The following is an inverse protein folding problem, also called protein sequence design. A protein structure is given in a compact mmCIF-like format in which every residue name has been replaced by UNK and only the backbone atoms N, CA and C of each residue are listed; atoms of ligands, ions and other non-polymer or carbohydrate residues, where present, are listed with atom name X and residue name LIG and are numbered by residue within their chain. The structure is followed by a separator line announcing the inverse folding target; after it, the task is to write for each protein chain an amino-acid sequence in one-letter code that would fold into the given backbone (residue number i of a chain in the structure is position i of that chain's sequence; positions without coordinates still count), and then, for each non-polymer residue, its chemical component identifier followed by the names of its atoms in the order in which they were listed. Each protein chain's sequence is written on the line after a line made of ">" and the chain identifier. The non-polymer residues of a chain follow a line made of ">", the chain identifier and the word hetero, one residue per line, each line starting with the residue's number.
data_IF_354730038381
#
_entry.id   IF_354730038381
#
_cell.length_a   1.000
_cell.length_b   1.000
_cell.length_c   1.000
_cell.angle_alpha   90.00
_cell.angle_beta   90.00
_cell.angle_gamma   90.00
#
_symmetry.space_group_name_H-M   'P 1'
#
loop_
_entity.id
_entity.type
_entity.pdbx_description
1 polymer ?
#
# COMPACT_ATOMS: atom_id res chain seq x y z
N UNK A 1 2.82 -1.38 20.58
CA UNK A 1 2.47 0.18 20.54
C UNK A 1 2.90 0.99 21.23
N UNK A 2 3.64 2.00 20.83
CA UNK A 2 4.18 3.06 21.63
C UNK A 2 3.01 4.06 21.34
N UNK A 3 2.91 5.17 22.56
CA UNK A 3 1.96 6.20 22.05
C UNK A 3 3.29 7.64 23.06
N UNK A 4 3.16 8.54 21.75
CA UNK A 4 3.87 9.55 22.03
C UNK A 4 2.89 11.12 22.72
N UNK A 5 1.98 11.43 21.38
CA UNK A 5 1.58 12.70 21.48
C UNK A 5 0.12 12.19 21.35
N UNK A 6 -0.93 12.71 22.10
CA UNK A 6 -2.34 12.81 21.68
C UNK A 6 -2.80 13.61 21.12
N UNK A 7 -3.41 13.30 19.79
CA UNK A 7 -3.61 14.23 18.38
C UNK A 7 -5.32 14.58 18.94
N UNK A 8 -6.02 13.25 18.98
CA UNK A 8 -7.82 13.58 19.13
C UNK A 8 -8.47 12.58 19.35
N UNK A 9 -9.71 12.21 20.33
CA UNK A 9 -10.35 10.91 20.35
C UNK A 9 -9.18 9.90 21.02
N UNK A 10 -9.33 8.88 20.18
CA UNK A 10 -8.75 7.79 20.63
C UNK A 10 -7.20 8.09 19.77
N UNK A 11 -6.73 8.87 18.75
CA UNK A 11 -5.90 8.78 18.27
C UNK A 11 -4.73 9.68 18.66
N UNK A 12 -3.48 8.89 18.53
CA UNK A 12 -2.31 8.95 19.13
C UNK A 12 -1.30 8.83 17.66
N UNK A 13 -0.40 10.26 18.13
CA UNK A 13 1.27 10.21 17.61
C UNK A 13 2.02 8.91 17.84
N UNK A 14 2.38 8.21 17.52
CA UNK A 14 2.93 6.62 18.32
C UNK A 14 3.69 5.80 17.09
N UNK A 15 4.05 5.07 17.68
CA UNK A 15 4.72 3.61 16.99
C UNK A 15 3.58 2.32 16.66
N UNK A 16 3.11 1.87 15.91
CA UNK A 16 2.47 0.77 15.65
C UNK A 16 3.29 -0.44 14.93
N UNK A 17 3.72 -1.07 15.83
CA UNK A 17 4.67 -2.41 14.73
C UNK A 17 4.15 -3.23 14.11
N UNK A 18 2.52 -3.54 14.70
CA UNK A 18 2.36 -4.06 13.27
C UNK A 18 1.86 -3.47 12.23
N UNK A 19 1.58 -2.02 12.06
CA UNK A 19 1.53 -1.13 10.88
C UNK A 19 3.28 -1.35 10.38
N UNK A 20 4.63 -1.42 10.82
CA UNK A 20 5.73 -1.25 10.86
C UNK A 20 6.10 -2.65 9.74
N UNK A 21 5.44 -3.68 10.11
CA UNK A 21 5.79 -5.21 9.86
C UNK A 21 4.87 -5.32 8.67
N UNK A 22 4.07 -4.39 8.42
CA UNK A 22 2.87 -4.31 7.12
C UNK A 22 3.89 -3.68 6.05
N UNK A 23 4.20 -2.39 6.63
CA UNK A 23 4.93 -2.03 5.44
C UNK A 23 6.12 -2.13 5.25
N UNK A 24 7.63 -2.92 6.00
CA UNK A 24 8.52 -3.85 5.75
C UNK A 24 7.75 -5.18 4.89
N UNK A 25 7.34 -5.97 4.71
CA UNK A 25 6.21 -6.81 4.56
C UNK A 25 6.23 -6.34 2.63
N UNK A 26 5.36 -5.26 2.67
CA UNK A 26 4.82 -4.82 0.99
C UNK A 26 5.91 -4.00 0.19
N UNK A 27 7.52 -3.91 1.64
CA UNK A 27 8.62 -3.26 0.56
C UNK A 27 9.53 -4.52 0.06
N UNK A 28 9.09 -5.63 0.80
CA UNK A 28 10.15 -6.90 0.29
C UNK A 28 10.72 -6.81 -1.37
N UNK A 29 9.06 -6.63 -2.46
CA UNK A 29 9.38 -7.18 -3.78
C UNK A 29 11.21 -6.05 -4.33
N UNK A 30 10.50 -4.27 -3.83
CA UNK A 30 11.05 -3.10 -4.17
C UNK A 30 12.62 -3.47 -3.55
N UNK A 31 12.50 -4.04 -2.54
CA UNK A 31 14.22 -4.17 -1.86
C UNK A 31 15.08 -5.16 -2.58
N UNK A 32 14.61 -6.19 -3.29
CA UNK A 32 14.76 -7.13 -3.90
C UNK A 32 14.77 -6.99 -5.08
N UNK A 33 14.62 -6.11 -5.88
CA UNK A 33 14.60 -5.68 -7.19
C UNK A 33 16.27 -5.67 -7.86
N UNK A 34 16.73 -4.56 -6.88
CA UNK A 34 18.15 -4.49 -7.54
C UNK A 34 19.09 -5.56 -7.35
N UNK A 35 18.87 -6.65 -6.77
CA UNK A 35 19.29 -7.87 -6.27
C UNK A 35 19.03 -8.73 -7.65
N UNK A 36 17.25 -8.69 -8.05
CA UNK A 36 17.23 -9.71 -9.09
C UNK A 36 17.37 -9.36 -10.56
N UNK A 37 17.48 -7.71 -10.70
CA UNK A 37 18.40 -6.95 -12.16
C UNK A 37 17.44 -7.57 -12.98
N UNK A 38 15.82 -7.62 -13.07
CA UNK A 38 15.59 -7.84 -14.31
C UNK A 38 15.80 -7.34 -15.51
N UNK A 39 15.81 -8.36 -16.60
CA UNK A 39 16.33 -7.74 -18.12
C UNK A 39 15.38 -6.45 -18.58
N UNK A 40 14.09 -6.36 -18.09
CA UNK A 40 13.63 -5.30 -18.30
C UNK A 40 12.71 -4.34 -17.16
N UNK A 41 12.31 -3.56 -17.24
CA UNK A 41 11.80 -2.77 -16.12
C UNK A 41 11.45 -1.86 -16.48
N UNK A 42 10.10 -1.68 -17.06
CA UNK A 42 8.55 -0.75 -17.49
C UNK A 42 8.49 -0.12 -15.66
N UNK A 43 8.39 -0.56 -14.98
CA UNK A 43 7.78 0.05 -13.40
C UNK A 43 8.63 1.32 -13.33
N UNK A 44 10.26 1.07 -13.28
CA UNK A 44 10.95 1.92 -13.36
C UNK A 44 11.56 3.12 -14.28
N UNK A 45 11.22 2.66 -15.38
CA UNK A 45 10.92 3.37 -16.86
C UNK A 45 9.90 3.66 -17.62
N UNK A 46 8.88 4.14 -16.72
CA UNK A 46 7.49 4.94 -17.09
C UNK A 46 8.15 5.87 -17.93
N UNK A 47 8.04 6.19 -19.27
CA UNK A 47 8.21 7.44 -19.95
C UNK A 47 7.27 8.30 -20.43
N UNK A 48 6.03 7.87 -19.59
CA UNK A 48 4.59 9.09 -19.96
C UNK A 48 4.45 9.81 -18.74
N UNK A 49 5.05 9.94 -17.90
CA UNK A 49 4.45 10.53 -16.30
C UNK A 49 4.48 11.83 -16.63
N UNK A 50 3.09 12.17 -15.80
CA UNK A 50 2.38 13.45 -15.87
C UNK A 50 2.47 13.91 -14.74
N UNK A 51 3.95 14.71 -14.39
CA UNK A 51 4.28 15.32 -13.37
C UNK A 51 3.58 15.77 -12.15
N UNK A 52 2.62 16.33 -12.28
CA UNK A 52 1.62 16.71 -11.34
C UNK A 52 0.85 15.20 -10.51
N UNK A 53 0.65 14.36 -11.22
CA UNK A 53 0.02 13.40 -11.09
C UNK A 53 1.00 12.20 -10.28
N UNK A 54 2.42 12.02 -10.40
CA UNK A 54 3.62 11.55 -9.74
C UNK A 54 3.48 12.46 -8.38
N UNK A 55 3.69 13.82 -8.38
CA UNK A 55 3.91 14.83 -7.24
C UNK A 55 2.75 14.34 -6.06
N UNK A 56 1.44 14.14 -6.60
CA UNK A 56 0.48 14.07 -5.76
C UNK A 56 0.18 12.63 -5.06
N UNK A 57 0.25 11.37 -6.26
CA UNK A 57 1.06 10.04 -5.63
C UNK A 57 1.55 9.99 -4.78
N UNK A 58 2.68 10.68 -5.35
CA UNK A 58 4.34 9.89 -3.83
C UNK A 58 3.84 10.97 -2.67
N UNK A 59 2.80 12.24 -2.75
CA UNK A 59 2.62 12.86 -1.80
C UNK A 59 1.56 11.70 -0.46
N UNK A 60 0.53 11.25 -0.99
CA UNK A 60 -0.42 11.03 -0.39
C UNK A 60 -0.08 9.04 -0.28
N UNK A 61 0.60 8.63 -0.97
CA UNK A 61 1.18 7.27 -0.43
C UNK A 61 2.17 7.46 0.46
N UNK A 62 2.91 8.48 0.51
CA UNK A 62 3.86 8.82 1.87
C UNK A 62 3.29 9.03 3.14
N UNK A 63 2.22 9.91 3.10
CA UNK A 63 1.62 10.16 3.95
C UNK A 63 0.48 8.48 4.55
N UNK A 64 0.16 8.18 3.30
CA UNK A 64 -0.66 6.57 4.12
C UNK A 64 0.71 6.29 4.15
N UNK A 65 1.95 5.80 4.02
CA UNK A 65 2.64 5.20 4.97
C UNK A 65 3.06 5.51 6.28
N UNK A 66 3.46 6.76 6.25
CA UNK A 66 3.09 7.48 7.75
C UNK A 66 2.13 6.95 8.75
N UNK A 67 0.94 7.05 8.23
CA UNK A 67 -0.28 6.99 8.78
C UNK A 67 -0.54 5.50 9.44
N UNK A 68 0.16 4.86 8.07
CA UNK A 68 0.18 3.11 8.90
C UNK A 68 1.11 2.71 10.19
N UNK A 69 2.16 3.50 10.02
CA UNK A 69 3.29 3.36 10.71
C UNK A 69 3.04 4.22 12.27
N UNK A 70 2.84 5.17 12.26
CA UNK A 70 2.71 6.39 13.31
C UNK A 70 1.68 6.64 14.10
N UNK A 71 0.44 6.40 13.62
CA UNK A 71 -0.83 6.85 14.10
C UNK A 71 -1.40 5.39 14.62
N UNK A 72 -1.36 5.45 16.33
CA UNK A 72 -2.07 4.01 17.12
C UNK A 72 -3.22 4.89 17.42
N UNK A 73 -4.27 4.02 18.06
CA UNK A 73 -5.55 4.04 18.86
C UNK A 73 -5.19 3.40 20.10
N UNK A 74 -5.85 3.95 21.02
CA UNK A 74 -6.12 3.45 22.86
C UNK A 74 -6.60 2.10 22.94
N UNK A 75 -7.73 2.38 22.01
CA UNK A 75 -8.71 1.58 22.04
C UNK A 75 -8.88 0.23 21.53
N UNK A 76 -7.82 0.18 20.30
CA UNK A 76 -7.53 -0.70 19.53
C UNK A 76 -6.31 -1.79 20.13
N UNK A 77 -6.62 -3.04 20.03
CA UNK A 77 -5.59 -3.81 20.57
C UNK A 77 -4.51 -4.15 19.62
N UNK A 78 -3.34 -4.05 19.70
CA UNK A 78 -2.29 -4.14 18.80
C UNK A 78 -2.16 -5.65 17.75
N UNK A 79 -2.71 -6.79 17.99
CA UNK A 79 -3.37 -7.38 17.17
C UNK A 79 -4.75 -8.02 17.47
N UNK A 80 -5.85 -7.85 16.74
CA UNK A 80 -7.05 -8.51 17.26
C UNK A 80 -7.96 -9.02 15.98
N UNK A 81 -8.36 -10.04 16.34
CA UNK A 81 -9.33 -10.59 14.67
C UNK A 81 -10.60 -11.52 15.27
N UNK A 82 -10.95 -10.74 16.54
CA UNK A 82 -12.15 -11.12 17.47
C UNK A 82 -13.59 -11.16 16.53
N UNK A 83 -13.83 -9.79 15.71
CA UNK A 83 -15.27 -9.74 15.53
C UNK A 83 -14.97 -9.99 13.85
N UNK A 84 -16.34 -10.20 13.21
CA UNK A 84 -16.24 -10.57 11.86
C UNK A 84 -15.74 -9.40 11.16
N UNK A 85 -16.05 -8.50 11.22
CA UNK A 85 -15.56 -7.00 10.78
C UNK A 85 -13.83 -7.14 10.93
N UNK A 86 -13.38 -7.74 12.15
CA UNK A 86 -11.84 -7.92 11.80
C UNK A 86 -11.35 -8.82 10.91
N UNK A 87 -11.81 -9.89 11.24
CA UNK A 87 -11.53 -11.33 10.15
C UNK A 87 -11.58 -10.81 8.80
N UNK A 88 -12.61 -9.82 8.33
CA UNK A 88 -12.68 -9.63 6.72
C UNK A 88 -11.82 -9.13 6.39
N UNK A 89 -11.63 -7.84 7.33
CA UNK A 89 -10.29 -6.83 6.97
C UNK A 89 -9.07 -7.56 6.79
N UNK A 90 -8.82 -7.81 7.77
CA UNK A 90 -7.90 -8.94 7.44
C UNK A 90 -7.54 -9.68 6.41
N UNK A 91 -8.07 -10.71 6.56
CA UNK A 91 -8.18 -11.50 5.45
C UNK A 91 -8.32 -10.53 4.14
N UNK A 92 -8.85 -9.54 4.13
CA UNK A 92 -8.94 -8.91 2.52
C UNK A 92 -7.28 -7.87 2.72
N UNK A 93 -7.10 -7.95 3.73
CA UNK A 93 -5.47 -7.56 4.03
C UNK A 93 -4.81 -8.55 3.53
N UNK A 94 -4.65 -9.85 4.17
CA UNK A 94 -3.56 -10.43 3.65
C UNK A 94 -3.84 -11.28 2.10
N UNK A 95 -4.65 -10.96 1.72
CA UNK A 95 -5.27 -11.30 0.34
C UNK A 95 -4.71 -10.34 -0.48
N UNK A 96 -4.82 -9.25 -0.37
CA UNK A 96 -3.90 -7.96 -1.37
C UNK A 96 -2.77 -8.02 -1.41
N UNK A 97 -1.70 -8.23 -0.46
CA UNK A 97 -0.82 -8.49 -0.54
C UNK A 97 -0.30 -9.80 -0.95
N UNK A 98 -0.98 -10.89 -0.93
CA UNK A 98 -0.18 -11.97 -1.56
C UNK A 98 -0.26 -11.89 -3.02
N UNK A 99 -1.69 -11.34 -3.71
CA UNK A 99 -1.78 -10.56 -4.82
C UNK A 99 -0.69 -9.53 -5.45
N UNK A 100 -0.38 -9.00 -4.77
CA UNK A 100 0.98 -7.89 -5.08
C UNK A 100 1.92 -8.95 -5.32
N UNK A 101 2.76 -9.99 -4.28
CA UNK A 101 3.39 -10.94 -4.13
C UNK A 101 3.39 -12.13 -5.48
N UNK A 102 2.45 -12.18 -5.80
CA UNK A 102 2.35 -12.91 -6.75
C UNK A 102 2.74 -12.04 -8.27
N UNK A 103 1.74 -10.93 -8.31
CA UNK A 103 2.17 -10.17 -9.52
C UNK A 103 3.61 -9.75 -9.36
N UNK A 104 4.71 -9.26 -8.56
CA UNK A 104 6.01 -9.10 -8.49
C UNK A 104 6.59 -10.43 -8.77
N UNK A 105 6.31 -11.70 -8.04
CA UNK A 105 6.86 -13.07 -8.88
C UNK A 105 6.69 -12.94 -10.66
N UNK A 106 5.62 -12.87 -10.89
CA UNK A 106 5.69 -12.78 -12.57
C UNK A 106 6.17 -11.96 -13.11
N UNK A 107 6.29 -10.44 -12.60
CA UNK A 107 7.20 -9.40 -13.26
C UNK A 107 8.75 -9.63 -12.96
N UNK A 108 9.24 -10.24 -12.45
CA UNK A 108 10.61 -10.98 -12.23
C UNK A 108 11.01 -11.97 -13.04
N UNK A 109 10.08 -12.95 -13.33
CA UNK A 109 9.56 -13.93 -14.16
C UNK A 109 9.94 -13.50 -15.53
N UNK A 110 9.66 -11.89 -15.73
CA UNK A 110 9.49 -11.27 -17.49
C UNK A 110 8.02 -11.67 -17.90
N UNK A 111 7.12 -11.84 -17.12
CA UNK A 111 5.59 -11.73 -17.41
C UNK A 111 4.98 -10.14 -17.14
N UNK A 112 5.56 -9.17 -17.70
CA UNK A 112 5.11 -7.97 -17.76
C UNK A 112 4.07 -7.29 -18.68
N UNK A 113 3.03 -8.31 -18.33
CA UNK A 113 1.79 -7.58 -18.98
C UNK A 113 1.19 -6.56 -18.26
N UNK A 114 0.31 -5.04 -19.17
CA UNK A 114 0.23 -4.16 -18.59
C UNK A 114 -0.68 -4.27 -17.75
N UNK A 115 -1.73 -4.90 -17.68
CA UNK A 115 -2.85 -5.56 -16.86
C UNK A 115 -2.62 -6.18 -15.22
N UNK A 116 -1.77 -6.25 -15.53
CA UNK A 116 -0.83 -7.12 -14.42
C UNK A 116 -0.34 -6.22 -13.70
N UNK A 117 0.37 -5.55 -14.20
CA UNK A 117 1.15 -4.65 -13.93
C UNK A 117 0.02 -3.46 -13.37
N UNK A 118 -0.85 -3.17 -13.90
CA UNK A 118 -1.94 -2.04 -13.18
C UNK A 118 -2.89 -2.66 -12.07
N UNK A 119 -2.96 -3.86 -11.78
CA UNK A 119 -3.76 -4.19 -10.84
C UNK A 119 -2.50 -4.64 -9.38
N UNK A 120 -1.64 -5.73 -10.34
CA UNK A 120 -1.06 -5.69 -9.23
C UNK A 120 0.12 -5.31 -8.49
N UNK A 121 0.38 -4.26 -8.87
CA UNK A 121 1.30 -2.84 -8.58
C UNK A 121 0.58 -1.56 -8.07
N UNK A 122 -0.33 -0.97 -9.20
CA UNK A 122 -0.99 0.36 -8.88
C UNK A 122 -2.18 0.37 -7.83
N UNK A 123 -2.83 -0.54 -8.18
CA UNK A 123 -4.01 -1.06 -7.23
C UNK A 123 -4.11 -1.70 -6.25
N UNK A 124 -3.32 -2.41 -6.18
CA UNK A 124 -3.28 -3.76 -5.04
C UNK A 124 -2.62 -2.82 -3.45
N UNK A 125 -1.52 -2.13 -4.10
CA UNK A 125 -0.88 -1.55 -3.06
C UNK A 125 -1.65 -0.80 -2.27
N UNK A 126 -2.16 0.42 -2.47
CA UNK A 126 -3.31 1.22 -2.00
C UNK A 126 -4.53 0.41 -1.20
N UNK A 127 -5.31 -0.83 -1.79
CA UNK A 127 -6.20 -1.16 -1.37
C UNK A 127 -5.40 -1.82 -0.16
N UNK A 128 -4.45 -2.64 0.26
CA UNK A 128 -3.51 -3.42 1.09
C UNK A 128 -3.83 -2.37 2.30
N UNK A 129 -3.14 -0.72 2.18
CA UNK A 129 -3.51 -0.02 3.10
C UNK A 129 -4.80 0.64 3.76
N UNK A 130 -5.57 0.28 2.78
CA UNK A 130 -6.91 1.05 3.35
C UNK A 130 -7.56 -0.41 3.88
N UNK A 131 -7.24 -1.76 3.52
CA UNK A 131 -8.05 -2.83 4.07
C UNK A 131 -7.31 -3.08 5.25
N UNK A 132 -5.93 -2.51 5.90
CA UNK A 132 -5.28 -2.24 6.90
C UNK A 132 -5.82 -1.45 7.50
N UNK A 133 -5.88 -0.33 7.34
CA UNK A 133 -6.99 1.01 8.00
C UNK A 133 -8.39 0.57 8.82
N UNK A 134 -9.64 -0.64 8.12
CA UNK A 134 -10.32 -0.60 7.94
C UNK A 134 -10.40 -1.75 9.38
N UNK A 135 -9.12 -3.05 8.88
CA UNK A 135 -9.02 -3.25 9.90
C UNK A 135 -8.69 -3.45 11.75
N UNK A 136 -7.44 -1.88 11.36
CA UNK A 136 -7.45 -1.52 12.58
C UNK A 136 -8.33 0.04 12.94
N UNK A 137 -9.13 -0.09 12.42
CA UNK A 137 -10.32 1.08 12.35
C UNK A 137 -9.44 2.37 12.08
N UNK A 138 -8.12 2.53 11.56
CA UNK A 138 -7.22 3.77 11.20
C UNK A 138 -8.34 4.75 10.15
N UNK A 139 -9.61 5.31 10.75
CA UNK A 139 -10.02 5.78 9.58
C UNK A 139 -8.89 7.28 8.65
N UNK A 140 -8.21 7.58 9.30
CA UNK A 140 -6.80 8.55 8.55
C UNK A 140 -6.17 7.73 7.34
N UNK A 141 -6.10 6.73 8.11
CA UNK A 141 -5.58 5.78 7.01
C UNK A 141 -6.66 5.31 5.86
N UNK A 142 -7.87 4.81 6.25
CA UNK A 142 -8.71 4.91 5.14
C UNK A 142 -8.96 5.78 3.93
N UNK A 143 -8.85 7.24 4.46
CA UNK A 143 -9.21 8.18 3.88
C UNK A 143 -8.19 8.18 3.02
N UNK A 144 -6.79 8.62 3.27
CA UNK A 144 -5.69 8.51 2.53
C UNK A 144 -5.44 7.60 1.58
N UNK A 145 -5.68 6.62 1.74
CA UNK A 145 -5.30 5.10 1.28
C UNK A 145 -6.64 5.35 -0.05
N UNK A 146 -7.75 5.38 0.38
CA UNK A 146 -8.88 5.86 -0.43
C UNK A 146 -8.42 6.84 -2.28
N UNK A 147 -8.02 7.58 -1.67
CA UNK A 147 -7.34 9.20 -2.74
C UNK A 147 -5.71 8.20 -2.96
N UNK A 148 -5.00 7.42 -2.49
CA UNK A 148 -4.15 7.06 -3.07
C UNK A 148 -4.64 5.89 -4.03
N UNK A 149 -5.50 4.84 -3.47
CA UNK A 149 -5.54 4.41 -4.96
C UNK A 149 -6.23 4.75 -6.20
N UNK A 150 -7.23 6.05 -5.60
CA UNK A 150 -7.95 6.53 -7.28
C UNK A 150 -6.75 6.80 -7.99
N UNK A 151 -5.80 7.57 -7.63
CA UNK A 151 -4.53 8.35 -8.25
C UNK A 151 -3.60 7.70 -8.75
N UNK A 152 -3.26 6.04 -7.69
CA UNK A 152 -2.44 5.41 -8.26
C UNK A 152 -2.99 4.77 -9.07
N UNK A 153 -4.05 4.20 -9.16
CA UNK A 153 -4.65 2.93 -9.86
C UNK A 153 -4.80 3.89 -11.78
N UNK A 154 -5.02 5.28 -11.71
CA UNK A 154 -5.26 5.94 -12.78
C UNK A 154 -3.91 5.95 -13.35
N UNK A 155 -2.56 6.48 -12.63
CA UNK A 155 -1.45 6.99 -12.48
C UNK A 155 -0.92 5.33 -13.67
N UNK A 156 -1.60 4.64 -12.82
CA UNK A 156 -0.34 3.30 -13.68
C UNK A 156 -1.47 2.89 -15.02
N UNK A 157 -2.93 2.70 -15.07
CA UNK A 157 -3.75 3.02 -16.62
C UNK A 157 -3.31 3.63 -17.81
N UNK A 158 -3.18 4.95 -17.26
CA UNK A 158 -2.37 6.10 -17.93
C UNK A 158 -1.26 5.65 -18.89
N UNK A 159 0.15 5.20 -17.60
CA UNK A 159 1.51 4.73 -18.32
C UNK A 159 1.12 3.59 -19.07
N UNK A 160 0.36 2.38 -18.55
CA UNK A 160 0.50 0.93 -19.18
C UNK A 160 -1.05 0.71 -20.04
N UNK A 161 -1.82 1.29 -20.30
CA UNK A 161 -2.81 0.68 -20.97
C UNK A 161 -2.72 2.26 -21.81
N UNK A 162 -3.28 2.88 -21.66
CA UNK A 162 -3.66 4.42 -22.48
C UNK A 162 -2.34 4.84 -23.54
N UNK A 163 -1.22 4.71 -23.08
CA UNK A 163 -0.16 5.21 -23.56
C UNK A 163 0.77 4.54 -24.77
N UNK A 164 0.15 3.17 -24.97
CA UNK A 164 0.99 2.66 -25.95
C UNK A 164 0.94 3.14 -27.26
#
# INVERSE_FOLDING_TARGET
>A
MIKFVHLFKNYYLGLSFIGIIAFVIQEIPYIIMPLIKPTSNPIMNMQNEIQWIETVQGLVGMLSMFLLMLIVRDDIKLFSISTTKEKTFFALTIGMILINFVGWTFYYLGYQYDWLIVISQFAVVPLYYLFFGLWKSNYLLVGTASLFFIIHTINGYMNFIIKK
#
